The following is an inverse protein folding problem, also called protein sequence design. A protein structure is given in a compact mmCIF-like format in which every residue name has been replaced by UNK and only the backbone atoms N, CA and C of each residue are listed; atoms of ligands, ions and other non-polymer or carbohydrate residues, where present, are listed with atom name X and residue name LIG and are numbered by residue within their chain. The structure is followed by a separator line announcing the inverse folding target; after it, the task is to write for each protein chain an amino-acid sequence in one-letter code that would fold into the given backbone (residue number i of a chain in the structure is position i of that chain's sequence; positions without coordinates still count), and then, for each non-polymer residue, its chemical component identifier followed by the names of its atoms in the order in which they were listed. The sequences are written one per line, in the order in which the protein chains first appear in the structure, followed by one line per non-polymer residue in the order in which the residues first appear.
data_IF_705815137521
#
_entry.id   IF_705815137521
#
_cell.length_a   1.000
_cell.length_b   1.000
_cell.length_c   1.000
_cell.angle_alpha   90.00
_cell.angle_beta   90.00
_cell.angle_gamma   90.00
#
_symmetry.space_group_name_H-M   'P 1'
#
loop_
_entity.id
_entity.type
_entity.pdbx_description
1 polymer ?
#
# COMPACT_ATOMS: atom_id res chain seq x y z
N UNK A 1 -8.83 -3.98 -11.76
CA UNK A 1 -7.41 -4.91 -12.29
C UNK A 1 -6.89 -5.95 -11.66
N UNK A 2 -7.25 -6.74 -10.01
CA UNK A 2 -7.25 -7.68 -9.76
C UNK A 2 -7.90 -8.82 -10.32
N UNK A 3 -8.87 -8.52 -10.95
CA UNK A 3 -9.37 -9.73 -11.78
C UNK A 3 -9.08 -10.08 -13.03
N UNK A 4 -8.19 -9.41 -14.14
CA UNK A 4 -7.59 -9.23 -15.26
C UNK A 4 -6.31 -9.52 -14.81
N UNK A 5 -5.38 -9.29 -13.78
CA UNK A 5 -4.66 -9.80 -13.09
C UNK A 5 -4.95 -11.01 -13.45
N UNK A 6 -5.36 -11.99 -12.09
CA UNK A 6 -5.78 -13.65 -12.51
C UNK A 6 -5.79 -13.91 -13.68
N UNK A 7 -6.74 -13.50 -14.93
CA UNK A 7 -6.67 -13.98 -15.57
C UNK A 7 -5.83 -14.53 -16.79
N UNK A 8 -5.08 -13.61 -16.72
CA UNK A 8 -3.40 -13.46 -17.43
C UNK A 8 -2.72 -14.50 -16.81
N UNK A 9 -2.66 -14.16 -15.29
CA UNK A 9 -1.64 -15.05 -14.49
C UNK A 9 -1.97 -16.47 -14.89
N UNK A 10 -3.24 -17.20 -14.47
CA UNK A 10 -3.51 -18.61 -14.76
C UNK A 10 -3.41 -18.77 -16.16
N UNK A 11 -3.94 -18.45 -17.34
CA UNK A 11 -3.72 -18.44 -18.42
C UNK A 11 -1.83 -18.73 -19.04
N UNK A 12 -1.41 -18.08 -18.53
CA UNK A 12 0.24 -18.26 -18.48
C UNK A 12 0.55 -19.59 -18.04
N UNK A 13 0.48 -19.91 -17.07
CA UNK A 13 0.69 -20.84 -16.04
C UNK A 13 0.15 -22.46 -16.74
N UNK A 14 -1.09 -22.14 -17.87
CA UNK A 14 -1.78 -23.49 -18.25
C UNK A 14 -0.92 -23.35 -19.44
N UNK A 15 -0.41 -22.16 -20.31
CA UNK A 15 0.65 -22.53 -21.69
C UNK A 15 1.69 -23.39 -20.73
N UNK A 16 2.19 -22.75 -19.78
CA UNK A 16 3.64 -23.24 -19.71
C UNK A 16 3.52 -24.88 -19.47
N UNK A 17 2.26 -25.15 -18.66
CA UNK A 17 1.90 -26.62 -18.30
C UNK A 17 1.65 -27.65 -19.61
N UNK A 18 0.75 -27.13 -20.78
CA UNK A 18 0.48 -27.67 -21.83
C UNK A 18 1.90 -27.79 -22.34
N UNK A 19 2.74 -26.95 -22.42
CA UNK A 19 4.35 -26.75 -23.48
C UNK A 19 5.15 -27.91 -23.03
N UNK A 20 5.13 -28.19 -21.55
CA UNK A 20 5.56 -28.84 -21.19
C UNK A 20 5.22 -30.82 -20.85
N UNK A 21 3.51 -30.54 -21.02
CA UNK A 21 3.11 -31.53 -21.09
C UNK A 21 2.82 -32.34 -22.84
N UNK A 22 3.16 -31.54 -23.38
CA UNK A 22 3.47 -32.21 -24.84
C UNK A 22 4.60 -32.83 -25.58
N UNK A 23 5.79 -31.73 -24.43
CA UNK A 23 7.26 -32.62 -24.55
C UNK A 23 7.73 -33.75 -24.20
N UNK A 24 6.48 -33.71 -22.74
CA UNK A 24 6.54 -35.27 -22.19
C UNK A 24 5.62 -36.65 -23.04
N UNK A 25 4.49 -36.24 -23.49
CA UNK A 25 4.03 -37.51 -24.70
C UNK A 25 4.67 -37.52 -25.49
N UNK A 26 5.66 -36.84 -25.94
CA UNK A 26 6.26 -36.95 -27.23
C UNK A 26 7.46 -38.07 -26.98
N UNK A 27 8.00 -37.79 -25.57
CA UNK A 27 9.35 -38.67 -25.01
C UNK A 27 8.64 -40.15 -24.68
N UNK A 28 7.41 -40.21 -24.37
CA UNK A 28 6.93 -41.36 -24.01
C UNK A 28 6.58 -42.38 -25.24
N UNK A 29 5.94 -41.11 -26.40
CA UNK A 29 6.06 -42.08 -27.68
C UNK A 29 6.90 -42.70 -28.14
N UNK A 30 8.34 -42.05 -28.37
CA UNK A 30 9.49 -42.43 -28.41
C UNK A 30 10.02 -43.65 -27.37
N UNK A 31 9.75 -43.25 -26.24
CA UNK A 31 10.58 -45.03 -25.49
C UNK A 31 9.64 -46.30 -25.72
N UNK A 32 7.88 -46.04 -25.91
CA UNK A 32 7.29 -47.09 -26.83
C UNK A 32 7.45 -47.97 -27.55
N UNK A 33 8.39 -46.89 -29.06
CA UNK A 33 8.96 -47.03 -30.27
C UNK A 33 10.25 -47.37 -29.68
N UNK A 34 11.45 -47.09 -28.95
CA UNK A 34 12.29 -48.18 -28.51
C UNK A 34 12.25 -49.59 -27.94
N UNK A 35 11.12 -49.43 -26.64
CA UNK A 35 10.37 -50.85 -26.47
C UNK A 35 10.01 -51.98 -27.54
N UNK A 36 9.66 -51.08 -28.25
CA UNK A 36 9.47 -52.04 -29.79
C UNK A 36 10.07 -52.57 -30.66
N UNK A 37 11.41 -51.54 -30.89
CA UNK A 37 12.72 -52.31 -31.17
C UNK A 37 13.61 -53.15 -30.75
N UNK A 38 13.51 -53.49 -29.55
CA UNK A 38 13.65 -54.39 -28.88
C UNK A 38 13.06 -55.99 -28.59
N UNK A 39 11.71 -55.60 -29.45
CA UNK A 39 10.82 -57.02 -29.38
C UNK A 39 11.29 -57.81 -30.21
N UNK A 40 11.42 -58.98 -30.07
CA UNK A 40 11.45 -60.06 -31.10
C UNK A 40 10.14 -60.24 -32.52
N UNK A 41 9.42 -59.46 -31.92
CA UNK A 41 8.48 -59.43 -32.82
C UNK A 41 8.48 -58.77 -34.25
N UNK A 42 9.58 -57.55 -34.07
CA UNK A 42 9.07 -55.89 -35.09
C UNK A 42 11.17 -56.69 -35.55
N UNK A 43 11.80 -57.69 -35.23
CA UNK A 43 13.39 -57.79 -35.76
C UNK A 43 13.30 -58.07 -37.27
N UNK A 44 12.37 -58.26 -38.19
CA UNK A 44 12.49 -57.96 -39.59
C UNK A 44 12.92 -56.46 -39.86
N UNK A 45 14.17 -56.63 -40.75
CA UNK A 45 14.74 -55.38 -41.92
C UNK A 45 13.17 -54.11 -41.85
N UNK A 46 12.34 -54.77 -42.62
CA UNK A 46 11.21 -53.64 -42.82
C UNK A 46 10.22 -52.72 -41.63
N UNK A 47 10.08 -53.86 -40.81
CA UNK A 47 9.74 -53.06 -39.50
C UNK A 47 11.04 -52.39 -38.37
N UNK A 48 11.69 -52.68 -38.23
CA UNK A 48 13.33 -51.74 -37.82
C UNK A 48 13.63 -50.95 -38.85
N UNK A 49 13.48 -50.51 -39.94
CA UNK A 49 13.85 -48.98 -40.68
C UNK A 49 11.92 -47.85 -40.73
N UNK A 50 10.90 -48.89 -40.70
CA UNK A 50 9.45 -48.34 -40.20
C UNK A 50 9.61 -47.34 -38.51
N UNK A 51 9.82 -48.30 -37.82
CA UNK A 51 10.36 -47.79 -36.44
C UNK A 51 11.40 -47.22 -36.17
N UNK A 52 12.16 -47.41 -37.00
CA UNK A 52 13.71 -45.92 -37.07
C UNK A 52 12.97 -44.60 -37.75
N UNK A 53 12.21 -44.38 -38.95
CA UNK A 53 11.36 -43.32 -39.53
C UNK A 53 10.94 -43.00 -38.32
N UNK A 54 9.84 -43.05 -37.87
CA UNK A 54 9.16 -43.09 -37.16
C UNK A 54 9.14 -42.42 -35.76
N UNK A 55 10.67 -43.00 -35.13
CA UNK A 55 10.99 -42.41 -34.43
C UNK A 55 12.15 -40.99 -34.60
N UNK A 56 12.95 -41.11 -35.65
CA UNK A 56 13.10 -39.58 -36.05
C UNK A 56 12.11 -38.77 -36.32
N UNK A 57 10.96 -39.11 -36.86
CA UNK A 57 9.88 -37.94 -37.03
C UNK A 57 9.70 -37.61 -35.71
N UNK A 58 9.53 -38.71 -34.37
CA UNK A 58 9.07 -38.04 -33.17
C UNK A 58 9.79 -37.03 -32.41
N UNK A 59 11.33 -37.37 -32.55
CA UNK A 59 12.20 -36.81 -32.31
C UNK A 59 12.54 -35.31 -33.02
N UNK A 60 12.22 -35.15 -34.27
CA UNK A 60 12.44 -33.82 -34.55
C UNK A 60 10.89 -33.21 -33.56
N UNK A 61 10.10 -33.29 -33.87
CA UNK A 61 8.77 -33.46 -33.17
C UNK A 61 9.00 -32.66 -31.59
N UNK A 62 9.59 -33.59 -31.08
CA UNK A 62 10.15 -33.51 -29.48
C UNK A 62 10.98 -32.10 -29.37
N UNK A 63 11.95 -31.62 -30.28
CA UNK A 63 13.61 -30.85 -30.39
C UNK A 63 12.14 -29.22 -30.96
N UNK A 64 11.18 -29.80 -31.44
CA UNK A 64 10.42 -28.63 -32.06
C UNK A 64 9.89 -28.16 -30.97
N UNK A 65 8.93 -29.15 -30.27
CA UNK A 65 8.33 -28.51 -29.03
C UNK A 65 9.19 -28.00 -27.63
N UNK A 66 10.29 -28.82 -27.48
CA UNK A 66 11.10 -28.22 -26.90
C UNK A 66 11.61 -27.14 -26.82
N UNK A 67 11.87 -26.55 -28.14
CA UNK A 67 12.20 -24.86 -28.25
C UNK A 67 10.81 -24.28 -28.13
N UNK A 68 10.02 -24.58 -28.86
CA UNK A 68 8.72 -23.36 -28.44
C UNK A 68 8.58 -23.79 -26.61
N UNK A 69 8.36 -24.76 -25.68
CA UNK A 69 8.49 -24.75 -24.89
C UNK A 69 9.35 -23.23 -23.99
N UNK A 70 10.57 -23.76 -24.68
CA UNK A 70 11.51 -22.90 -24.23
C UNK A 70 10.95 -21.40 -23.97
N UNK A 71 10.75 -20.68 -25.46
CA UNK A 71 10.46 -19.66 -26.09
C UNK A 71 9.09 -19.30 -24.96
N UNK A 72 8.11 -20.28 -24.91
CA UNK A 72 6.82 -19.97 -23.82
C UNK A 72 7.62 -19.91 -22.30
N UNK A 73 8.24 -20.00 -21.55
CA UNK A 73 9.14 -19.77 -20.43
C UNK A 73 9.90 -18.63 -20.70
N UNK A 74 9.99 -18.56 -21.57
CA UNK A 74 11.07 -16.87 -21.44
C UNK A 74 10.22 -15.77 -21.68
N UNK A 75 9.08 -15.94 -22.72
CA UNK A 75 8.23 -15.20 -22.32
C UNK A 75 7.52 -14.83 -21.63
N UNK A 76 7.24 -15.77 -20.37
CA UNK A 76 6.42 -15.82 -19.46
C UNK A 76 7.24 -15.43 -18.39
N UNK A 77 8.56 -15.55 -18.06
CA UNK A 77 9.23 -15.06 -17.69
C UNK A 77 9.64 -13.20 -17.55
N UNK A 78 9.57 -12.74 -19.19
CA UNK A 78 9.81 -11.92 -19.17
C UNK A 78 8.22 -10.94 -18.73
N UNK A 79 6.90 -11.67 -19.06
CA UNK A 79 5.66 -11.35 -18.71
C UNK A 79 5.60 -11.03 -16.93
N UNK A 80 6.19 -11.86 -16.07
CA UNK A 80 6.61 -12.25 -15.12
C UNK A 80 7.23 -10.45 -14.71
N UNK A 81 8.33 -10.19 -14.77
CA UNK A 81 9.06 -9.43 -14.79
C UNK A 81 8.42 -8.13 -14.64
N UNK A 82 7.95 -8.06 -15.69
CA UNK A 82 7.05 -6.50 -16.06
C UNK A 82 5.80 -6.40 -14.97
N UNK A 83 5.52 -7.85 -14.40
CA UNK A 83 4.31 -7.72 -13.55
C UNK A 83 4.97 -7.04 -12.04
N UNK A 84 6.10 -7.45 -11.85
CA UNK A 84 6.88 -7.37 -11.02
C UNK A 84 7.52 -5.60 -10.12
N UNK A 85 7.62 -5.51 -11.91
CA UNK A 85 7.72 -4.00 -12.08
C UNK A 85 6.88 -3.01 -11.43
N UNK A 86 5.70 -3.32 -12.14
CA UNK A 86 4.23 -2.85 -11.63
C UNK A 86 4.09 -2.89 -10.49
N UNK A 87 3.80 -3.81 -9.83
CA UNK A 87 3.75 -3.93 -8.04
C UNK A 87 4.69 -2.97 -7.12
N UNK A 88 6.02 -3.39 -7.70
CA UNK A 88 6.85 -2.27 -6.87
C UNK A 88 6.59 -1.13 -7.33
N UNK A 89 6.40 -0.46 -8.54
CA UNK A 89 6.17 1.39 -8.79
C UNK A 89 4.88 1.11 -8.10
N UNK A 90 3.33 1.02 -7.71
CA UNK A 90 1.98 0.62 -7.10
C UNK A 90 2.89 0.76 -5.90
N UNK A 91 3.45 0.22 -4.74
CA UNK A 91 4.27 0.05 -3.73
C UNK A 91 4.94 1.61 -3.63
N UNK A 92 5.54 1.90 -4.29
CA UNK A 92 6.51 2.76 -4.00
C UNK A 92 5.65 3.90 -3.87
N UNK A 93 4.76 4.39 -5.18
CA UNK A 93 3.16 5.40 -4.82
C UNK A 93 2.79 5.15 -3.45
N UNK A 94 2.26 3.96 -3.31
CA UNK A 94 1.36 4.01 -1.99
C UNK A 94 2.28 4.60 -0.79
N UNK A 95 3.57 4.16 -0.45
CA UNK A 95 4.44 4.45 0.47
C UNK A 95 4.84 5.95 0.75
N UNK A 96 4.74 6.78 -0.80
CA UNK A 96 5.01 8.12 -1.17
C UNK A 96 3.62 8.71 -0.30
N UNK A 97 2.24 8.33 -0.53
CA UNK A 97 0.73 8.44 -0.46
C UNK A 97 1.16 8.86 1.25
N UNK A 98 1.29 7.82 1.78
CA UNK A 98 1.69 7.42 3.51
C UNK A 98 2.91 8.27 4.17
N UNK A 99 3.83 8.36 3.61
CA UNK A 99 4.62 9.94 3.90
C UNK A 99 3.65 11.26 3.66
N UNK A 100 3.48 11.67 2.91
CA UNK A 100 2.63 12.65 3.07
C UNK A 100 1.61 12.79 3.25
N UNK A 101 0.70 11.74 4.00
CA UNK A 101 -0.29 11.99 4.77
C UNK A 101 0.23 12.35 6.43
N UNK A 102 1.03 11.28 6.82
CA UNK A 102 2.01 11.49 8.27
C UNK A 102 2.61 12.89 8.59
N UNK A 103 3.06 13.36 7.47
CA UNK A 103 3.47 14.92 7.24
C UNK A 103 2.21 16.01 7.71
N UNK A 104 1.26 15.75 6.52
CA UNK A 104 -0.28 16.24 6.95
C UNK A 104 -0.39 16.41 8.03
N UNK A 105 -0.78 15.06 8.57
CA UNK A 105 -1.24 14.88 10.20
C UNK A 105 -0.10 15.67 11.32
N UNK A 106 1.58 15.77 10.98
CA UNK A 106 2.20 16.62 11.98
C UNK A 106 1.64 17.97 12.11
N UNK A 107 2.45 18.59 10.67
CA UNK A 107 1.44 19.59 10.26
C UNK A 107 0.65 20.16 11.20
N UNK A 108 -0.84 19.81 11.17
CA UNK A 108 -2.39 19.75 11.67
C UNK A 108 -2.03 19.58 12.81
N UNK A 109 -1.68 18.68 13.58
CA UNK A 109 -1.40 18.67 15.07
C UNK A 109 -0.44 19.93 15.62
N UNK A 110 0.76 20.11 15.05
CA UNK A 110 1.55 21.51 15.28
C UNK A 110 0.32 22.55 15.52
N UNK A 111 -0.42 22.73 14.28
CA UNK A 111 -1.49 23.93 14.04
C UNK A 111 -2.57 24.22 15.15
N UNK A 112 -2.77 22.83 15.25
CA UNK A 112 -3.66 22.76 16.97
C UNK A 112 -3.28 23.10 17.60
N UNK A 113 -2.12 22.87 18.23
CA UNK A 113 -1.13 23.23 19.41
C UNK A 113 -1.18 24.92 19.33
N UNK A 114 -0.87 25.08 18.35
CA UNK A 114 -0.60 26.67 18.02
C UNK A 114 -2.29 27.12 18.36
N UNK A 115 -2.95 26.85 17.81
CA UNK A 115 -4.26 27.57 18.00
C UNK A 115 -4.65 27.33 19.29
N UNK A 116 -4.65 26.14 19.88
CA UNK A 116 -5.04 26.05 21.49
C UNK A 116 -3.84 27.19 22.49
N UNK A 117 -2.84 27.41 21.66
CA UNK A 117 -1.81 28.32 22.80
C UNK A 117 -2.48 29.97 21.86
N UNK A 118 -3.27 30.31 21.41
CA UNK A 118 -3.22 31.44 21.18
C UNK A 118 -4.43 31.79 21.27
N UNK A 119 -5.38 30.52 21.45
CA UNK A 119 -6.67 30.87 22.23
C UNK A 119 -6.79 30.90 23.72
N UNK A 120 -5.73 30.11 24.37
CA UNK A 120 -5.49 30.17 25.90
C UNK A 120 -4.81 31.80 26.08
N UNK A 121 -4.20 32.34 25.17
CA UNK A 121 -3.53 33.56 25.16
C UNK A 121 -4.44 34.51 25.43
N UNK A 122 -5.55 33.96 24.77
CA UNK A 122 -6.56 35.42 24.14
C UNK A 122 -7.77 35.09 25.35
N UNK A 123 -8.09 34.02 25.69
CA UNK A 123 -9.12 33.88 26.31
C UNK A 123 -8.64 33.21 28.36
N UNK A 124 -7.73 33.09 28.33
CA UNK A 124 -7.34 33.13 29.79
C UNK A 124 -7.74 34.00 30.40
N UNK A 125 -7.77 34.19 31.50
CA UNK A 125 -7.66 35.34 32.33
C UNK A 125 -6.78 35.35 33.09
N UNK A 126 -5.83 36.46 33.52
CA UNK A 126 -4.72 36.16 34.49
C UNK A 126 -5.87 36.87 36.08
N UNK A 127 -5.88 36.19 36.54
CA UNK A 127 -6.35 35.94 37.72
C UNK A 127 -5.71 36.84 38.64
N UNK A 128 -4.18 37.06 39.07
CA UNK A 128 -4.00 37.60 39.63
C UNK A 128 -4.13 39.15 39.36
N UNK A 129 -4.36 39.61 37.95
CA UNK A 129 -4.64 40.89 37.55
C UNK A 129 -6.00 41.09 37.45
N UNK A 130 -6.88 40.52 37.67
CA UNK A 130 -8.14 40.81 37.98
C UNK A 130 -8.71 40.65 39.46
N UNK A 131 -7.62 39.83 40.32
CA UNK A 131 -7.73 40.08 41.76
C UNK A 131 -7.48 41.47 42.22
N UNK A 132 -6.29 42.03 41.56
CA UNK A 132 -5.65 43.09 41.89
C UNK A 132 -6.78 44.09 41.51
N UNK A 133 -7.26 44.32 40.44
CA UNK A 133 -8.01 45.52 39.95
C UNK A 133 -9.49 45.51 40.46
N UNK A 134 -10.00 44.09 41.20
CA UNK A 134 -11.13 44.22 42.16
C UNK A 134 -10.78 44.59 43.15
N UNK A 135 -9.94 44.59 44.04
CA UNK A 135 -9.39 44.95 44.88
C UNK A 135 -9.23 46.10 45.00
N UNK A 136 -8.30 46.94 44.11
CA UNK A 136 -8.59 48.67 43.93
C UNK A 136 -9.78 49.00 43.55
N UNK A 137 -10.50 48.07 42.91
CA UNK A 137 -11.68 49.22 42.75
C UNK A 137 -12.38 49.03 44.24
N UNK A 138 -12.70 47.52 44.88
CA UNK A 138 -13.26 47.72 46.06
C UNK A 138 -12.87 49.21 47.00
N UNK A 139 -10.95 49.35 47.15
CA UNK A 139 -10.66 50.32 47.87
C UNK A 139 -11.44 51.14 47.77
N UNK A 140 -11.27 51.74 46.49
CA UNK A 140 -12.05 52.76 45.94
C UNK A 140 -13.49 52.72 45.99
N UNK A 141 -14.03 52.37 46.07
CA UNK A 141 -15.76 52.14 46.05
C UNK A 141 -16.12 52.38 48.02
N UNK A 142 -15.51 51.70 48.84
CA UNK A 142 -15.39 52.10 50.15
C UNK A 142 -14.53 53.86 50.70
N UNK A 143 -13.81 53.73 49.78
CA UNK A 143 -13.45 55.10 49.64
C UNK A 143 -14.15 56.33 49.55
N UNK A 144 -15.07 56.27 48.81
CA UNK A 144 -15.92 57.37 47.81
C UNK A 144 -17.43 57.21 48.97
N UNK A 145 -17.63 55.82 49.58
CA UNK A 145 -18.26 55.81 50.70
C UNK A 145 -17.90 56.72 51.88
N UNK A 146 -17.00 56.61 52.47
CA UNK A 146 -16.42 56.92 53.61
C UNK A 146 -16.26 58.53 53.28
N UNK A 147 -16.41 59.33 52.12
CA UNK A 147 -16.35 60.33 51.57
C UNK A 147 -17.46 61.00 51.33
N UNK A 148 -18.62 60.39 51.05
CA UNK A 148 -19.99 60.56 50.61
C UNK A 148 -20.58 60.93 52.38
N UNK A 149 -20.07 59.98 53.28
CA UNK A 149 -21.01 59.93 54.59
C UNK A 149 -20.73 60.91 55.54
N UNK A 150 -18.97 61.63 55.38
CA UNK A 150 -18.63 63.02 55.88
C UNK A 150 -19.19 64.06 55.38
N UNK A 151 -19.35 64.52 54.00
CA UNK A 151 -20.00 65.33 52.95
C UNK A 151 -21.21 65.47 53.80
N UNK A 152 -22.63 64.52 54.08
CA UNK A 152 -23.34 64.41 54.63
C UNK A 152 -23.46 64.88 56.05
N UNK A 153 -22.63 63.97 56.54
CA UNK A 153 -22.49 65.23 58.28
C UNK A 153 -21.92 66.30 58.21
N UNK A 154 -21.05 66.94 57.17
CA UNK A 154 -20.99 68.28 57.37
C UNK A 154 -22.01 69.38 56.86
N UNK A 155 -22.75 68.75 55.85
CA UNK A 155 -23.91 69.24 55.83
C UNK A 155 -25.48 69.65 56.18
N UNK A 156 -25.54 68.94 57.13
CA UNK A 156 -26.40 68.50 58.62
C UNK A 156 -26.01 68.80 59.84
N UNK A 157 -24.48 69.11 60.06
CA UNK A 157 -24.42 69.91 61.33
C UNK A 157 -24.47 71.25 60.46
N UNK A 158 -23.95 71.91 59.56
CA UNK A 158 -23.85 73.23 58.72
C UNK A 158 -25.67 73.71 58.95
N UNK A 159 -26.62 72.85 58.80
CA UNK A 159 -28.00 73.24 58.85
C UNK A 159 -28.54 73.06 59.98
N UNK A 160 -27.93 72.87 60.90
CA UNK A 160 -28.75 72.40 62.78
C UNK A 160 -27.81 73.27 63.21
N UNK A 161 -26.97 73.93 62.76
CA UNK A 161 -26.41 74.98 64.05
C UNK A 161 -26.55 76.48 63.29
#
# INVERSE_FOLDING_TARGET
ADEAFNIYLGRNVDDLVNAVQNVLDINDQISKIESMQKEGQYSDEASQKKLSEIKEGLTKQRDFAKSKMKDTFEAGIGQMQGYQEQVSNAKADVGNRQIRLDLTKTRLTEQKTNFTDLKSQNEDIDLEEIVVTYTSAQLVYQAALSAASKVVQQTLLDFLG
#
